data_IF_738652058831
#
_entry.id   IF_738652058831
#
_cell.length_a   1.000
_cell.length_b   1.000
_cell.length_c   1.000
_cell.angle_alpha   90.00
_cell.angle_beta   90.00
_cell.angle_gamma   90.00
#
_symmetry.space_group_name_H-M   'P 1'
#
loop_
_entity.id
_entity.type
_entity.pdbx_description
1 polymer ?
#
# COMPACT_ATOMS: atom_id res chain seq x y z
N UNK A 1 19.75 3.04 -35.87
CA UNK A 1 19.82 1.71 -35.03
C UNK A 1 19.11 2.58 -34.08
N UNK A 2 17.84 2.08 -33.36
CA UNK A 2 17.19 2.10 -33.05
C UNK A 2 17.43 1.67 -31.28
N UNK A 3 18.21 1.93 -30.31
CA UNK A 3 18.17 1.70 -29.16
C UNK A 3 17.48 1.81 -28.06
N UNK A 4 16.05 0.80 -27.98
CA UNK A 4 14.86 1.18 -27.42
C UNK A 4 14.87 1.25 -25.89
N UNK A 5 13.66 2.00 -25.91
CA UNK A 5 13.18 2.32 -24.36
C UNK A 5 13.75 2.89 -23.27
N UNK A 6 12.78 3.77 -23.23
CA UNK A 6 11.77 4.57 -22.75
C UNK A 6 11.68 3.82 -21.26
N UNK A 7 11.75 4.61 -19.96
CA UNK A 7 11.99 4.60 -18.48
C UNK A 7 10.31 4.24 -18.13
N UNK A 8 10.47 2.28 -18.09
CA UNK A 8 9.68 1.95 -17.45
C UNK A 8 9.65 2.45 -15.93
N UNK A 9 8.74 3.28 -15.48
CA UNK A 9 8.00 3.17 -14.11
C UNK A 9 7.17 2.40 -13.79
N UNK A 10 7.48 0.75 -13.72
CA UNK A 10 6.75 -0.44 -13.56
C UNK A 10 6.72 -0.41 -11.83
N UNK A 11 5.55 0.37 -11.54
CA UNK A 11 4.98 0.36 -10.45
C UNK A 11 4.91 -1.50 -9.97
N UNK A 12 5.74 -1.84 -9.16
CA UNK A 12 5.79 -3.08 -9.07
C UNK A 12 4.37 -4.34 -8.55
N UNK A 13 3.68 -5.27 -8.99
CA UNK A 13 2.92 -5.98 -8.60
C UNK A 13 2.57 -6.22 -7.01
N UNK A 14 1.54 -5.87 -6.53
CA UNK A 14 1.88 -6.28 -4.84
C UNK A 14 1.93 -7.93 -4.91
N UNK A 15 3.46 -8.10 -4.47
CA UNK A 15 4.16 -8.99 -4.15
C UNK A 15 3.05 -9.82 -3.27
N UNK A 16 3.06 -11.55 -2.60
CA UNK A 16 2.39 -11.97 -2.31
C UNK A 16 2.59 -11.73 -0.11
N UNK A 17 3.63 -11.13 -0.02
CA UNK A 17 3.34 -10.26 1.21
C UNK A 17 2.60 -9.31 1.87
N UNK A 18 2.29 -8.36 0.41
CA UNK A 18 1.74 -6.98 0.30
C UNK A 18 0.13 -7.20 0.77
N UNK A 19 -0.41 -8.51 0.98
CA UNK A 19 -1.95 -8.87 0.99
C UNK A 19 -1.87 -10.26 1.61
N UNK A 20 -3.08 -10.42 2.31
CA UNK A 20 -3.50 -11.84 2.55
C UNK A 20 -5.02 -11.88 2.06
N UNK A 21 -5.44 -13.22 2.35
CA UNK A 21 -6.91 -13.29 1.81
C UNK A 21 -7.46 -13.57 2.89
N UNK A 22 -8.51 -12.99 3.34
CA UNK A 22 -9.05 -13.50 4.80
C UNK A 22 -10.35 -14.71 4.24
N UNK A 23 -10.54 -14.99 5.21
CA UNK A 23 -11.68 -16.06 5.14
C UNK A 23 -13.26 -16.39 4.32
N UNK A 24 -13.34 -14.87 4.41
CA UNK A 24 -14.27 -14.30 3.54
C UNK A 24 -14.03 -14.28 2.33
N UNK A 25 -12.70 -14.17 1.34
CA UNK A 25 -12.33 -14.21 0.16
C UNK A 25 -11.65 -12.80 0.49
N UNK A 26 -11.60 -11.68 1.10
CA UNK A 26 -11.28 -10.47 0.67
C UNK A 26 -9.97 -9.68 0.80
N UNK A 27 -9.25 -9.56 -0.15
CA UNK A 27 -8.22 -9.04 -0.13
C UNK A 27 -7.71 -8.31 1.00
N UNK A 28 -7.07 -8.19 1.70
CA UNK A 28 -6.12 -7.19 3.23
C UNK A 28 -4.90 -6.81 3.05
N UNK A 29 -4.21 -5.91 2.73
CA UNK A 29 -3.27 -5.12 2.54
C UNK A 29 -2.77 -4.76 4.18
N UNK A 30 -1.73 -5.12 4.01
CA UNK A 30 -0.55 -5.44 5.03
C UNK A 30 0.22 -4.62 5.63
N UNK A 31 0.30 -3.93 6.79
CA UNK A 31 1.54 -2.92 7.00
C UNK A 31 2.65 -2.63 6.20
N UNK A 32 3.17 -3.46 5.00
CA UNK A 32 4.03 -3.51 3.86
C UNK A 32 3.59 -3.28 2.97
N UNK A 33 2.59 -3.73 2.47
CA UNK A 33 2.29 -2.58 1.41
C UNK A 33 1.79 -1.20 1.30
N UNK A 34 1.35 -1.17 2.82
CA UNK A 34 1.26 0.51 3.10
C UNK A 34 2.56 1.69 3.18
N UNK A 35 4.00 0.53 3.50
CA UNK A 35 5.54 1.30 3.41
C UNK A 35 5.11 1.49 2.10
N UNK A 36 5.32 0.36 1.04
CA UNK A 36 5.68 0.44 -0.34
C UNK A 36 5.21 1.50 -1.01
N UNK A 37 3.55 1.59 -0.24
CA UNK A 37 2.78 2.84 -1.53
C UNK A 37 3.20 4.05 -1.06
N UNK A 38 4.26 4.59 -0.18
CA UNK A 38 5.09 5.68 0.40
C UNK A 38 4.05 6.45 1.11
N UNK A 39 2.50 6.76 0.95
CA UNK A 39 1.73 7.71 1.61
C UNK A 39 0.88 7.06 2.38
N UNK A 40 0.40 8.08 3.25
CA UNK A 40 -0.99 8.28 4.14
C UNK A 40 -2.22 7.74 3.21
N UNK A 41 -3.28 7.23 2.70
CA UNK A 41 -3.82 7.41 2.13
C UNK A 41 -5.09 8.17 3.03
N UNK A 42 -5.51 8.11 4.56
CA UNK A 42 -6.32 8.48 5.14
C UNK A 42 -7.56 7.97 5.08
N UNK A 43 -8.03 6.38 4.84
CA UNK A 43 -8.86 5.75 4.90
C UNK A 43 -9.30 5.14 6.05
N UNK A 44 -8.29 5.15 7.06
CA UNK A 44 -8.54 4.75 8.49
C UNK A 44 -8.05 3.03 8.52
N UNK A 45 -7.08 2.76 7.65
CA UNK A 45 -6.81 1.41 7.43
C UNK A 45 -6.47 0.45 8.45
N UNK A 46 -7.08 -0.74 9.38
CA UNK A 46 -6.58 -1.57 10.00
C UNK A 46 -4.72 -1.65 10.66
N UNK A 47 -4.18 -1.84 9.31
CA UNK A 47 -2.82 -2.18 9.14
C UNK A 47 -1.88 -0.61 9.05
N UNK A 48 -2.68 0.47 9.73
CA UNK A 48 -2.00 1.62 8.91
C UNK A 48 -0.41 2.19 9.54
N UNK A 49 0.18 1.89 9.04
CA UNK A 49 2.04 2.42 9.62
C UNK A 49 2.09 3.73 9.95
N UNK A 50 1.00 5.00 9.57
CA UNK A 50 1.37 5.79 9.86
C UNK A 50 0.59 6.60 11.06
N UNK A 51 -0.32 5.66 11.63
CA UNK A 51 -0.87 5.85 12.82
C UNK A 51 -1.84 7.04 12.79
N UNK A 52 -2.44 6.80 11.51
CA UNK A 52 -3.81 7.91 11.07
C UNK A 52 -5.11 7.79 11.81
N UNK A 53 -5.59 8.42 12.71
CA UNK A 53 -7.01 8.35 13.63
C UNK A 53 -8.30 9.02 12.55
N UNK A 54 -8.32 8.04 12.10
CA UNK A 54 -9.98 8.68 11.50
C UNK A 54 -11.24 9.80 12.18
N UNK A 55 -10.99 9.63 13.35
CA UNK A 55 -11.85 10.23 14.47
C UNK A 55 -11.66 11.69 14.29
N UNK A 56 -9.89 12.19 13.84
CA UNK A 56 -9.35 13.08 14.72
C UNK A 56 -8.83 13.57 12.90
N UNK A 57 -8.82 13.01 11.90
CA UNK A 57 -8.30 13.21 10.72
C UNK A 57 -6.80 13.58 10.74
N UNK A 58 -6.48 13.11 11.93
CA UNK A 58 -4.80 12.87 12.38
C UNK A 58 -3.34 11.83 12.38
N UNK A 59 -2.13 12.30 11.76
CA UNK A 59 -1.21 11.18 11.64
C UNK A 59 -0.82 11.32 13.12
N UNK A 60 -0.48 10.31 13.88
CA UNK A 60 0.19 10.37 14.96
C UNK A 60 1.68 9.36 15.26
N UNK A 61 2.39 9.40 13.85
CA UNK A 61 3.34 8.52 13.86
C UNK A 61 4.89 9.09 15.27
#
# INVERSE_FOLDING_TARGET
>A
MIIFAESMFEKPFPSEEDYYINEEGYRVFTEKYHLKRGYCCKNGCKHCPFGYDKKTDSIKR
#
